data_IF_464212071184
#
_entry.id   IF_464212071184
#
_cell.length_a   1.000
_cell.length_b   1.000
_cell.length_c   1.000
_cell.angle_alpha   90.00
_cell.angle_beta   90.00
_cell.angle_gamma   90.00
#
_symmetry.space_group_name_H-M   'P 1'
#
loop_
_entity.id
_entity.type
_entity.pdbx_description
1 polymer ?
#
# COMPACT_ATOMS: atom_id res chain seq x y z
N UNK A 1 -19.57 -11.69 24.84
CA UNK A 1 -21.18 -11.94 24.88
C UNK A 1 -21.59 -10.62 24.16
N UNK A 2 -22.62 -9.95 23.27
CA UNK A 2 -23.32 -9.03 23.20
C UNK A 2 -22.64 -7.65 22.86
N UNK A 3 -22.89 -7.10 22.18
CA UNK A 3 -23.05 -5.64 21.43
C UNK A 3 -24.68 -6.02 21.27
N UNK A 4 -25.44 -4.98 21.61
CA UNK A 4 -25.83 -3.90 20.43
C UNK A 4 -25.42 -2.72 21.02
N UNK A 5 -25.41 -1.25 20.53
CA UNK A 5 -26.06 -1.37 19.12
C UNK A 5 -27.05 0.09 18.73
N UNK A 6 -26.40 1.61 19.07
CA UNK A 6 -27.09 2.36 18.44
C UNK A 6 -27.30 3.31 17.10
N UNK A 7 -27.73 3.67 16.40
CA UNK A 7 -27.48 3.63 14.94
C UNK A 7 -27.03 5.66 15.11
N UNK A 8 -26.60 6.12 14.41
CA UNK A 8 -26.57 7.47 14.36
C UNK A 8 -25.86 8.08 12.69
N UNK A 9 -26.78 7.67 11.53
CA UNK A 9 -27.10 7.58 10.05
C UNK A 9 -27.01 9.30 10.10
N UNK A 10 -26.12 9.89 9.68
CA UNK A 10 -25.92 10.90 8.99
C UNK A 10 -24.70 10.37 7.29
N UNK A 11 -26.07 10.10 6.55
CA UNK A 11 -25.89 10.14 5.37
C UNK A 11 -25.75 12.30 4.81
N UNK A 12 -24.74 12.38 4.64
CA UNK A 12 -24.48 13.21 3.51
C UNK A 12 -23.54 13.20 2.58
N UNK A 13 -23.65 13.92 1.09
CA UNK A 13 -23.11 13.69 -0.43
C UNK A 13 -23.70 12.45 -1.08
N UNK A 14 -23.97 12.30 -2.14
CA UNK A 14 -24.18 13.09 -3.40
C UNK A 14 -25.09 12.97 -4.10
N UNK A 15 -25.68 13.87 -4.65
CA UNK A 15 -26.64 14.02 -5.98
C UNK A 15 -25.44 14.07 -7.15
N UNK A 16 -25.80 13.21 -7.95
CA UNK A 16 -24.76 13.40 -9.42
C UNK A 16 -25.72 12.76 -10.44
N UNK A 17 -26.77 13.52 -10.48
CA UNK A 17 -27.32 13.48 -12.23
C UNK A 17 -28.34 14.51 -12.76
N UNK A 18 -28.43 14.60 -13.72
CA UNK A 18 -29.40 15.23 -14.69
C UNK A 18 -29.79 16.59 -14.77
N UNK A 19 -29.89 17.48 -14.87
CA UNK A 19 -29.84 18.69 -15.43
C UNK A 19 -29.69 18.74 -17.59
N UNK A 20 -30.83 18.14 -18.09
CA UNK A 20 -31.25 19.08 -19.30
C UNK A 20 -30.17 19.51 -20.40
N UNK A 21 -30.16 18.36 -21.37
CA UNK A 21 -29.72 18.78 -22.43
C UNK A 21 -30.75 19.28 -23.63
N UNK A 22 -30.77 20.95 -23.80
CA UNK A 22 -31.83 21.32 -24.78
C UNK A 22 -31.43 23.13 -24.84
N UNK A 23 -30.85 22.63 -26.48
CA UNK A 23 -30.76 23.72 -26.82
C UNK A 23 -30.92 23.35 -28.58
N UNK A 24 -32.26 23.46 -29.23
CA UNK A 24 -32.57 23.80 -30.84
C UNK A 24 -31.22 23.63 -31.65
N UNK A 25 -32.02 22.55 -32.53
CA UNK A 25 -31.27 22.14 -33.97
C UNK A 25 -31.32 23.46 -34.70
N UNK A 26 -30.93 23.70 -35.93
CA UNK A 26 -31.08 24.18 -37.02
C UNK A 26 -30.07 23.91 -38.25
N UNK A 27 -31.18 22.84 -39.13
CA UNK A 27 -30.84 22.80 -40.37
C UNK A 27 -29.46 22.16 -40.88
N UNK A 28 -29.03 21.12 -40.88
CA UNK A 28 -27.84 20.74 -42.17
C UNK A 28 -28.93 20.84 -43.34
N UNK A 29 -28.80 21.39 -44.19
CA UNK A 29 -29.23 21.44 -45.92
C UNK A 29 -27.93 22.29 -46.86
N UNK A 30 -28.12 21.53 -48.07
CA UNK A 30 -26.69 20.98 -48.60
C UNK A 30 -25.79 22.20 -49.06
N UNK A 31 -24.32 22.43 -48.99
CA UNK A 31 -23.61 22.77 -50.22
C UNK A 31 -23.89 22.80 -51.45
N UNK A 32 -24.69 23.70 -52.11
CA UNK A 32 -24.77 23.56 -54.02
C UNK A 32 -23.51 23.92 -54.70
N UNK A 33 -22.61 23.07 -55.14
CA UNK A 33 -21.91 23.70 -56.40
C UNK A 33 -21.82 22.59 -57.75
N UNK A 34 -22.76 23.16 -58.66
CA UNK A 34 -22.88 22.07 -59.99
C UNK A 34 -21.32 22.49 -61.02
N UNK A 35 -21.28 21.32 -61.29
CA UNK A 35 -21.18 20.83 -62.67
C UNK A 35 -19.43 21.41 -63.68
N UNK A 36 -19.47 20.15 -64.16
CA UNK A 36 -18.04 20.18 -65.30
C UNK A 36 -16.60 20.16 -64.34
N UNK A 37 -16.24 19.14 -64.90
CA UNK A 37 -15.71 18.40 -66.33
C UNK A 37 -15.67 16.98 -66.37
N UNK A 38 -15.59 16.38 -67.33
CA UNK A 38 -15.20 14.78 -67.16
C UNK A 38 -13.62 14.74 -67.04
N UNK A 39 -13.01 13.32 -66.87
CA UNK A 39 -12.20 12.86 -67.34
C UNK A 39 -11.11 13.55 -66.21
N UNK A 40 -10.87 14.55 -65.63
CA UNK A 40 -9.91 14.83 -64.80
C UNK A 40 -10.51 14.00 -63.29
N UNK A 41 -11.94 13.69 -62.78
CA UNK A 41 -12.78 12.80 -61.53
C UNK A 41 -11.74 11.76 -61.45
N UNK A 42 -11.58 10.56 -62.12
CA UNK A 42 -11.23 9.49 -62.23
C UNK A 42 -9.87 9.23 -61.27
N UNK A 43 -9.31 9.74 -61.00
CA UNK A 43 -7.95 10.02 -60.51
C UNK A 43 -8.54 10.23 -58.72
N UNK A 44 -9.19 11.12 -58.74
CA UNK A 44 -9.34 11.75 -57.63
C UNK A 44 -10.40 10.75 -56.89
N UNK A 45 -11.22 10.17 -57.22
CA UNK A 45 -12.20 8.39 -56.87
C UNK A 45 -11.61 7.87 -56.66
N UNK A 46 -10.57 7.39 -57.48
CA UNK A 46 -9.64 6.44 -57.49
C UNK A 46 -8.90 6.45 -56.02
N UNK A 47 -7.90 7.27 -55.85
CA UNK A 47 -7.31 8.01 -54.54
C UNK A 47 -8.30 7.76 -53.60
N UNK A 48 -9.18 8.29 -53.57
CA UNK A 48 -10.24 8.50 -52.12
C UNK A 48 -10.92 6.70 -52.16
N UNK A 49 -11.30 5.88 -53.33
CA UNK A 49 -10.92 4.91 -52.71
C UNK A 49 -10.29 3.33 -52.60
N UNK A 50 -8.73 4.95 -52.78
CA UNK A 50 -7.23 3.53 -52.04
C UNK A 50 -7.20 3.91 -50.66
N UNK A 51 -7.94 4.98 -50.26
CA UNK A 51 -8.14 5.52 -49.08
C UNK A 51 -8.81 4.93 -47.80
N UNK A 52 -10.00 4.74 -48.75
CA UNK A 52 -10.95 3.61 -48.19
C UNK A 52 -10.76 1.97 -47.61
N UNK A 53 -10.16 1.46 -49.02
CA UNK A 53 -9.54 0.33 -49.03
C UNK A 53 -8.20 0.45 -48.00
N UNK A 54 -7.29 1.31 -47.53
CA UNK A 54 -6.29 1.07 -46.66
C UNK A 54 -6.73 0.93 -45.18
N UNK A 55 -8.20 2.39 -44.70
CA UNK A 55 -8.51 1.98 -43.47
C UNK A 55 -9.38 0.70 -43.24
N UNK A 56 -10.15 -0.29 -44.61
CA UNK A 56 -10.72 -1.64 -44.15
C UNK A 56 -9.49 -2.35 -43.84
N UNK A 57 -8.34 -2.08 -44.63
CA UNK A 57 -7.07 -3.06 -44.36
C UNK A 57 -6.23 -3.11 -42.65
N UNK A 58 -6.48 -1.67 -42.38
CA UNK A 58 -5.77 -0.83 -40.96
C UNK A 58 -6.88 -0.54 -40.24
N UNK A 59 -7.64 -1.75 -39.57
CA UNK A 59 -8.40 -1.59 -39.00
C UNK A 59 -8.12 -1.06 -37.40
N UNK A 60 -6.70 -0.84 -36.95
CA UNK A 60 -5.76 -0.61 -35.81
C UNK A 60 -5.44 0.77 -35.91
N UNK A 61 -5.44 1.04 -36.61
CA UNK A 61 -4.82 2.44 -37.23
C UNK A 61 -3.46 2.91 -37.23
N UNK A 62 -2.39 1.67 -37.39
CA UNK A 62 -1.06 1.86 -36.79
C UNK A 62 -0.33 2.89 -38.21
N UNK A 63 -1.17 2.87 -39.10
CA UNK A 63 -0.49 3.53 -40.11
C UNK A 63 0.21 2.81 -41.16
N UNK A 64 0.27 1.57 -41.03
CA UNK A 64 1.42 0.03 -41.85
C UNK A 64 -0.11 -0.72 -41.82
N UNK A 65 0.14 -1.39 -43.50
CA UNK A 65 -0.48 -2.95 -43.48
C UNK A 65 0.48 -3.81 -43.08
N UNK A 66 0.72 -4.75 -42.37
CA UNK A 66 0.90 -6.20 -42.08
C UNK A 66 0.61 -6.79 -43.43
N UNK A 67 1.63 -8.35 -43.72
CA UNK A 67 0.96 -9.66 -44.59
C UNK A 67 -0.35 -10.45 -43.80
N UNK A 68 -0.59 -9.87 -42.76
CA UNK A 68 -1.36 -10.75 -41.57
C UNK A 68 -2.96 -9.90 -42.05
N UNK A 69 -2.50 -8.61 -41.73
CA UNK A 69 -4.01 -7.58 -41.82
C UNK A 69 -4.61 -8.06 -43.60
N UNK A 70 -3.09 -8.08 -44.72
CA UNK A 70 -3.94 -8.07 -45.68
C UNK A 70 -4.54 -9.93 -46.09
N UNK A 71 -4.15 -10.75 -45.38
CA UNK A 71 -4.99 -11.72 -45.24
C UNK A 71 -6.26 -12.46 -44.33
N UNK A 72 -6.38 -11.20 -43.52
CA UNK A 72 -7.52 -10.81 -42.70
C UNK A 72 -8.25 -10.65 -43.82
N UNK A 73 -8.10 -9.85 -44.93
CA UNK A 73 -9.46 -9.85 -46.20
C UNK A 73 -9.71 -10.64 -46.14
N UNK A 74 -9.53 -11.94 -46.34
CA UNK A 74 -10.03 -12.89 -47.29
C UNK A 74 -11.69 -12.97 -46.80
N UNK A 75 -11.99 -12.61 -45.32
CA UNK A 75 -13.56 -13.14 -45.06
C UNK A 75 -14.26 -11.50 -45.77
N UNK A 76 -13.90 -10.56 -46.31
CA UNK A 76 -14.73 -9.27 -47.02
C UNK A 76 -14.24 -9.49 -48.86
N UNK A 77 -13.39 -10.32 -49.12
CA UNK A 77 -13.20 -9.93 -50.24
C UNK A 77 -12.96 -11.53 -50.95
N UNK A 78 -13.01 -11.60 -52.08
CA UNK A 78 -13.32 -12.88 -52.85
C UNK A 78 -12.29 -12.85 -53.51
N UNK A 79 -10.57 -13.48 -52.67
CA UNK A 79 -9.74 -13.68 -53.20
C UNK A 79 -9.05 -14.57 -51.92
N UNK A 80 -8.47 -15.69 -53.04
CA UNK A 80 -7.12 -16.24 -51.82
C UNK A 80 -6.56 -15.86 -50.71
N UNK A 81 -5.85 -16.48 -49.92
CA UNK A 81 -4.53 -16.13 -49.37
C UNK A 81 -3.57 -15.80 -49.88
N UNK A 82 -2.66 -16.96 -51.26
CA UNK A 82 -2.07 -16.74 -52.00
C UNK A 82 -1.78 -15.39 -52.69
N UNK A 83 -3.33 -15.29 -53.49
CA UNK A 83 -3.56 -14.26 -54.12
C UNK A 83 -3.60 -12.87 -53.46
N UNK A 84 -3.88 -12.77 -52.19
CA UNK A 84 -3.67 -11.66 -51.59
C UNK A 84 -2.44 -10.86 -51.07
N UNK A 85 -1.31 -12.25 -50.70
CA UNK A 85 0.16 -12.28 -50.62
C UNK A 85 1.00 -11.85 -51.44
N UNK A 86 0.31 -12.46 -53.26
CA UNK A 86 0.59 -11.86 -54.54
C UNK A 86 0.67 -10.00 -54.71
N UNK A 87 -0.23 -9.65 -54.30
CA UNK A 87 -0.62 -8.67 -53.97
C UNK A 87 -0.11 -7.54 -53.25
N UNK A 88 -0.05 -8.65 -52.04
CA UNK A 88 1.06 -7.29 -50.87
C UNK A 88 2.62 -7.75 -51.71
N UNK A 89 3.07 -8.40 -51.93
CA UNK A 89 4.15 -8.35 -52.73
C UNK A 89 4.30 -7.54 -53.77
N UNK A 90 3.76 -7.68 -54.17
CA UNK A 90 3.32 -6.72 -55.62
C UNK A 90 3.62 -5.25 -55.81
N UNK A 91 3.12 -4.77 -54.13
CA UNK A 91 2.49 -3.66 -53.98
C UNK A 91 3.71 -2.72 -52.64
N UNK A 92 4.56 -3.95 -52.21
CA UNK A 92 5.72 -3.41 -51.47
C UNK A 92 7.08 -2.89 -52.16
N UNK A 93 7.44 -2.10 -52.72
CA UNK A 93 8.34 -1.49 -53.09
C UNK A 93 10.10 -1.76 -52.71
N UNK A 94 10.18 -1.45 -51.27
CA UNK A 94 11.26 -1.99 -50.36
C UNK A 94 10.87 -2.47 -49.72
N UNK A 95 11.60 -3.94 -49.33
CA UNK A 95 11.12 -5.14 -49.10
C UNK A 95 11.09 -5.07 -46.72
N UNK A 96 10.26 -4.28 -46.53
CA UNK A 96 10.14 -3.94 -45.23
C UNK A 96 9.03 -4.29 -44.62
N UNK A 97 8.72 -5.48 -45.13
CA UNK A 97 7.72 -6.26 -44.33
C UNK A 97 5.99 -5.84 -44.26
N UNK A 98 6.27 -4.47 -44.04
CA UNK A 98 5.03 -3.78 -44.35
C UNK A 98 4.42 -2.95 -45.15
N UNK A 99 3.50 -2.22 -45.48
CA UNK A 99 2.81 -1.26 -46.88
C UNK A 99 2.61 -0.41 -46.36
N UNK A 100 3.03 0.82 -46.44
CA UNK A 100 2.77 2.19 -46.03
C UNK A 100 1.40 2.81 -47.04
N UNK A 101 0.81 3.83 -46.35
CA UNK A 101 -0.25 4.43 -47.23
C UNK A 101 0.15 5.41 -48.70
N UNK A 102 1.51 5.47 -48.56
CA UNK A 102 2.14 6.11 -49.94
C UNK A 102 2.47 4.85 -50.89
N UNK A 103 3.18 3.77 -50.75
CA UNK A 103 3.31 2.43 -51.43
C UNK A 103 1.71 2.23 -52.01
N UNK A 104 1.13 1.67 -50.92
CA UNK A 104 -0.19 1.13 -51.39
C UNK A 104 -1.02 2.05 -52.47
N UNK A 105 -1.28 3.75 -52.42
CA UNK A 105 -1.77 4.45 -53.27
C UNK A 105 -0.84 4.80 -54.53
N UNK A 106 0.60 4.65 -54.40
CA UNK A 106 1.19 4.81 -55.91
C UNK A 106 1.58 2.87 -56.69
N UNK A 107 1.46 2.18 -55.67
CA UNK A 107 1.15 0.51 -56.48
C UNK A 107 -0.33 0.45 -56.78
N UNK A 108 -1.53 0.63 -56.04
CA UNK A 108 -2.63 0.99 -57.03
C UNK A 108 -2.77 1.85 -58.17
N UNK A 109 -2.15 3.07 -58.16
CA UNK A 109 -2.43 3.77 -59.45
C UNK A 109 -1.23 3.08 -60.32
N UNK A 110 -0.23 2.34 -59.99
CA UNK A 110 0.33 1.94 -61.21
C UNK A 110 -0.18 0.66 -62.11
N UNK A 111 -0.92 0.02 -61.15
CA UNK A 111 -2.01 -1.12 -61.69
C UNK A 111 -3.21 -0.58 -62.43
N UNK A 112 -3.79 0.43 -62.42
CA UNK A 112 -5.27 1.52 -62.49
C UNK A 112 -4.39 2.29 -63.70
N UNK A 113 -3.18 2.82 -64.02
CA UNK A 113 -2.85 4.02 -65.16
C UNK A 113 -2.18 3.33 -66.58
N UNK A 114 -2.69 3.03 -67.63
CA UNK A 114 -1.96 2.97 -68.64
C UNK A 114 -0.77 4.58 -68.62
N UNK A 115 -0.30 4.42 -69.18
CA UNK A 115 0.87 5.45 -69.45
C UNK A 115 0.36 6.25 -70.45
N UNK A 116 1.15 7.93 -70.41
CA UNK A 116 1.17 8.32 -71.22
C UNK A 116 2.77 8.68 -71.28
N UNK A 117 3.17 9.36 -72.82
CA UNK A 117 4.35 9.67 -72.82
C UNK A 117 5.73 10.69 -72.18
N UNK A 118 6.74 10.27 -72.15
CA UNK A 118 7.96 11.59 -72.18
C UNK A 118 7.85 11.35 -73.93
N UNK A 119 7.90 12.42 -73.67
CA UNK A 119 8.16 13.42 -75.34
C UNK A 119 9.66 14.22 -74.89
N UNK A 120 10.69 14.28 -75.52
CA UNK A 120 11.69 15.13 -75.19
C UNK A 120 11.88 16.43 -76.05
N UNK A 121 12.51 17.19 -75.55
CA UNK A 121 12.31 18.71 -76.17
C UNK A 121 13.34 18.77 -77.43
N UNK A 122 12.86 19.10 -78.59
CA UNK A 122 13.61 19.35 -79.92
C UNK A 122 14.05 20.87 -79.51
N UNK A 123 15.86 20.45 -79.34
CA UNK A 123 16.34 22.12 -79.04
C UNK A 123 16.69 22.50 -80.56
N UNK A 124 16.73 23.95 -80.90
CA UNK A 124 17.53 24.32 -81.91
C UNK A 124 17.81 24.31 -83.67
N UNK A 125 17.33 25.32 -84.38
CA UNK A 125 18.09 25.59 -85.29
C UNK A 125 18.12 27.63 -85.55
N UNK A 126 19.13 27.60 -85.40
CA UNK A 126 19.49 28.88 -85.80
C UNK A 126 20.19 29.08 -86.85
N UNK A 127 19.43 29.08 -88.17
CA UNK A 127 20.18 29.64 -89.44
C UNK A 127 20.41 30.86 -90.29
N UNK A 128 20.74 31.60 -90.18
CA UNK A 128 21.19 32.66 -90.96
C UNK A 128 20.84 32.42 -92.52
N UNK A 129 19.84 33.37 -92.58
CA UNK A 129 19.60 33.40 -94.44
C UNK A 129 19.72 35.01 -94.86
N UNK A 130 20.78 35.19 -95.28
CA UNK A 130 20.92 36.56 -96.14
C UNK A 130 19.95 36.68 -97.48
N UNK A 131 18.79 37.11 -97.11
CA UNK A 131 18.15 37.58 -98.08
C UNK A 131 18.54 38.68 -98.91
N UNK A 132 19.63 38.92 -99.51
CA UNK A 132 20.22 39.49 -101.14
C UNK A 132 18.96 39.47 -102.23
N UNK A 133 18.16 40.50 -101.96
CA UNK A 133 17.10 40.96 -103.34
C UNK A 133 16.50 42.20 -103.14
N UNK A 134 15.68 43.17 -104.12
CA UNK A 134 15.18 43.67 -104.29
C UNK A 134 15.80 45.47 -103.85
N UNK A 135 17.01 45.84 -104.55
CA UNK A 135 17.15 46.75 -105.21
C UNK A 135 16.35 47.94 -106.39
N UNK A 136 14.66 47.90 -105.55
CA UNK A 136 14.29 48.31 -106.77
C UNK A 136 12.88 48.81 -106.75
N UNK A 137 12.94 50.05 -105.67
CA UNK A 137 11.48 50.62 -105.38
C UNK A 137 11.92 51.88 -104.43
N UNK A 138 12.72 52.80 -104.62
CA UNK A 138 13.18 53.61 -103.96
C UNK A 138 12.32 54.77 -103.97
N UNK A 139 10.56 54.43 -104.42
CA UNK A 139 9.72 55.55 -104.62
C UNK A 139 8.41 55.72 -103.67
N UNK A 140 8.80 54.32 -102.51
CA UNK A 140 7.90 54.38 -101.67
C UNK A 140 8.17 54.72 -100.16
N UNK A 141 10.02 54.12 -100.14
CA UNK A 141 10.62 54.80 -98.85
C UNK A 141 11.05 56.38 -98.42
N UNK A 142 10.82 57.24 -99.43
CA UNK A 142 10.48 58.49 -98.95
C UNK A 142 8.94 58.82 -98.53
N UNK A 143 7.99 58.23 -98.38
CA UNK A 143 6.52 58.57 -98.26
C UNK A 143 5.94 58.27 -96.77
N UNK A 144 6.79 56.56 -96.48
CA UNK A 144 7.44 56.36 -95.16
C UNK A 144 7.62 56.89 -94.18
N UNK A 145 9.18 56.88 -94.46
CA UNK A 145 9.65 57.65 -93.72
C UNK A 145 8.90 59.51 -93.12
N UNK A 146 8.45 59.82 -94.21
CA UNK A 146 7.93 60.95 -93.82
C UNK A 146 6.19 60.73 -92.59
N UNK A 147 5.63 59.78 -93.01
CA UNK A 147 4.70 59.04 -92.00
C UNK A 147 5.20 58.91 -90.79
N UNK A 148 5.84 58.02 -90.90
CA UNK A 148 7.02 57.69 -89.35
C UNK A 148 7.23 59.49 -88.80
N UNK A 149 8.09 60.60 -89.17
CA UNK A 149 8.43 61.88 -89.11
C UNK A 149 7.03 62.41 -88.01
N UNK A 150 6.17 61.93 -89.20
CA UNK A 150 4.86 62.75 -88.34
C UNK A 150 4.18 62.20 -87.54
N UNK A 151 3.99 60.90 -87.13
CA UNK A 151 4.03 59.90 -86.15
C UNK A 151 4.67 60.42 -85.03
N UNK A 152 6.01 60.43 -85.41
CA UNK A 152 6.09 60.90 -84.38
C UNK A 152 6.13 61.95 -83.48
N UNK A 153 6.36 63.17 -84.67
CA UNK A 153 5.43 64.77 -84.05
C UNK A 153 4.52 64.60 -83.18
N UNK A 154 3.26 64.28 -83.82
CA UNK A 154 2.27 63.62 -83.26
C UNK A 154 2.33 62.54 -82.50
N UNK A 155 3.58 62.30 -81.69
CA UNK A 155 3.58 61.33 -80.79
C UNK A 155 2.71 60.31 -80.67
N UNK A 156 2.02 59.77 -81.37
CA UNK A 156 1.12 58.33 -81.91
C UNK A 156 1.92 57.10 -82.14
N UNK A 157 3.43 57.09 -82.08
CA UNK A 157 3.76 55.92 -82.71
C UNK A 157 4.22 54.42 -82.38
N UNK A 158 3.60 54.33 -80.91
CA UNK A 158 3.34 53.17 -80.16
C UNK A 158 1.74 53.35 -79.59
N UNK A 159 0.79 53.59 -80.13
CA UNK A 159 -0.34 53.58 -79.85
C UNK A 159 -1.44 52.96 -80.79
N UNK A 160 -0.94 52.67 -81.98
CA UNK A 160 -1.44 52.28 -83.03
C UNK A 160 -1.09 50.55 -82.97
N UNK A 161 -1.63 49.45 -82.93
CA UNK A 161 -0.95 48.56 -83.20
C UNK A 161 -0.93 47.93 -84.57
N UNK A 162 -2.19 48.85 -86.09
CA UNK A 162 -1.99 48.44 -87.00
C UNK A 162 -1.57 49.58 -87.69
N UNK A 163 -0.11 49.92 -87.20
CA UNK A 163 0.42 50.95 -87.88
C UNK A 163 0.01 51.32 -89.52
N UNK A 164 0.22 50.36 -90.31
CA UNK A 164 0.59 50.26 -91.62
C UNK A 164 -0.96 50.50 -92.68
N UNK A 165 -2.07 50.42 -91.66
CA UNK A 165 -3.56 50.71 -92.16
C UNK A 165 -3.26 52.12 -91.99
N UNK A 166 -3.24 52.95 -90.94
CA UNK A 166 -3.39 54.49 -90.85
C UNK A 166 -1.91 54.74 -91.98
N UNK A 167 -0.95 54.15 -92.12
CA UNK A 167 -0.50 54.67 -92.79
C UNK A 167 -0.82 54.24 -94.29
N UNK A 168 -1.37 53.39 -94.87
CA UNK A 168 -1.92 53.36 -96.03
C UNK A 168 -2.95 54.68 -96.17
N UNK A 169 -3.61 54.70 -95.22
CA UNK A 169 -4.60 56.34 -94.83
C UNK A 169 -4.39 57.58 -95.92
N UNK A 170 -3.48 57.82 -94.68
CA UNK A 170 -2.06 59.23 -95.02
C UNK A 170 -1.80 59.22 -96.13
N UNK A 171 -1.14 57.90 -96.97
CA UNK A 171 -0.60 57.86 -98.10
C UNK A 171 -2.22 58.33 -99.27
N UNK A 172 -3.25 57.57 -98.66
CA UNK A 172 -4.11 58.14 -99.81
C UNK A 172 -4.67 59.43 -99.81
N UNK A 173 -5.30 59.88 -98.45
CA UNK A 173 -5.39 61.11 -98.32
C UNK A 173 -4.69 62.51 -99.31
N UNK A 174 -3.36 62.29 -98.70
CA UNK A 174 -2.22 62.77 -99.41
C UNK A 174 -2.44 63.26 -100.93
N UNK A 175 -2.83 61.89 -101.65
CA UNK A 175 -2.72 61.42 -102.78
C UNK A 175 -3.80 62.42 -103.58
N UNK A 176 -5.08 61.91 -102.63
CA UNK A 176 -6.34 62.16 -103.18
C UNK A 176 -7.44 63.73 -102.90
N UNK A 177 -6.93 64.18 -101.83
CA UNK A 177 -7.58 65.71 -100.68
C UNK A 177 -6.52 65.93 -99.85
N UNK A 178 -5.54 66.24 -100.36
CA UNK A 178 -4.72 67.31 -99.27
C UNK A 178 -4.95 68.13 -98.74
N UNK A 179 -6.13 68.77 -98.86
CA UNK A 179 -6.81 69.86 -97.93
C UNK A 179 -7.46 68.93 -96.62
N UNK A 180 -7.34 67.89 -96.43
CA UNK A 180 -8.00 66.70 -95.65
C UNK A 180 -7.11 66.34 -94.61
N UNK A 181 -5.87 66.71 -95.13
CA UNK A 181 -4.81 65.71 -94.58
C UNK A 181 -4.37 66.37 -92.65
N UNK A 182 -3.99 67.86 -93.03
CA UNK A 182 -3.85 68.15 -91.37
C UNK A 182 -5.36 67.97 -90.18
N UNK A 183 -6.57 67.56 -90.72
CA UNK A 183 -7.73 67.55 -90.26
C UNK A 183 -7.32 65.92 -89.48
N UNK A 184 -6.88 65.29 -90.61
CA UNK A 184 -6.23 63.72 -90.02
C UNK A 184 -5.19 63.82 -89.21
N UNK A 185 -4.34 64.61 -89.86
CA UNK A 185 -3.16 64.54 -88.58
C UNK A 185 -3.89 65.27 -86.98
N UNK A 186 -4.74 65.95 -86.90
CA UNK A 186 -5.55 66.59 -85.79
C UNK A 186 -6.33 65.50 -85.41
N UNK A 187 -6.87 64.31 -85.88
CA UNK A 187 -7.31 63.95 -86.07
C UNK A 187 -6.55 62.54 -84.63
N UNK A 188 -5.37 61.93 -85.67
CA UNK A 188 -4.38 61.49 -84.92
C UNK A 188 -4.21 61.27 -83.57
N UNK A 189 -3.88 63.18 -83.33
CA UNK A 189 -3.04 63.68 -82.45
C UNK A 189 -4.16 63.74 -81.39
N UNK A 190 -5.76 63.99 -81.66
CA UNK A 190 -6.57 63.72 -80.46
C UNK A 190 -6.94 62.33 -80.10
N UNK A 191 -7.35 61.28 -81.18
CA UNK A 191 -7.03 60.15 -80.84
C UNK A 191 -6.15 58.97 -79.85
N UNK A 192 -4.72 59.89 -80.49
CA UNK A 192 -3.14 59.34 -79.72
C UNK A 192 -3.06 59.81 -78.22
N UNK A 193 -3.73 61.37 -78.20
CA UNK A 193 -3.79 61.42 -76.63
C UNK A 193 -4.66 60.98 -76.21
N UNK A 194 -5.94 60.80 -76.52
CA UNK A 194 -7.13 60.22 -75.70
C UNK A 194 -6.58 58.51 -75.20
N UNK A 195 -6.01 58.01 -76.02
CA UNK A 195 -5.37 56.39 -75.70
C UNK A 195 -4.25 56.73 -74.36
N UNK A 196 -3.84 57.87 -74.46
CA UNK A 196 -2.51 57.80 -73.76
C UNK A 196 -2.94 57.83 -72.36
N UNK A 197 -3.81 59.02 -72.14
CA UNK A 197 -4.32 59.26 -71.24
C UNK A 197 -5.11 58.17 -70.25
N UNK A 198 -5.81 57.27 -71.48
CA UNK A 198 -6.65 56.13 -70.81
C UNK A 198 -5.67 54.91 -70.80
N UNK A 199 -4.31 55.22 -71.03
CA UNK A 199 -3.35 54.52 -70.85
C UNK A 199 -2.99 54.57 -69.08
N UNK A 200 -2.27 56.04 -69.19
CA UNK A 200 -2.32 56.53 -67.74
C UNK A 200 -3.20 56.64 -66.72
N UNK A 201 -4.81 56.24 -67.14
CA UNK A 201 -5.49 56.40 -66.18
C UNK A 201 -5.75 54.88 -65.45
N UNK A 202 -5.76 53.70 -66.26
CA UNK A 202 -5.59 52.38 -66.26
C UNK A 202 -4.36 51.86 -65.30
N UNK A 203 -3.18 52.47 -65.75
CA UNK A 203 -2.04 52.01 -64.75
C UNK A 203 -2.34 53.20 -63.42
N UNK A 204 -2.67 54.14 -63.33
CA UNK A 204 -3.00 54.97 -61.89
C UNK A 204 -3.99 54.13 -61.18
N UNK A 205 -5.06 53.53 -61.97
CA UNK A 205 -6.17 52.54 -61.11
C UNK A 205 -5.63 51.06 -60.69
N UNK A 206 -5.01 50.64 -61.26
CA UNK A 206 -4.06 49.24 -61.31
C UNK A 206 -2.76 49.54 -59.93
N UNK A 207 -2.44 50.94 -60.19
CA UNK A 207 -1.34 51.12 -59.06
C UNK A 207 -2.23 51.14 -57.26
N UNK A 208 -3.39 52.00 -57.75
CA UNK A 208 -4.35 51.91 -56.49
C UNK A 208 -5.07 50.92 -55.99
N UNK A 209 -4.61 49.83 -57.37
CA UNK A 209 -5.60 48.77 -56.64
C UNK A 209 -4.86 47.47 -56.00
N UNK A 210 -3.43 47.59 -56.86
CA UNK A 210 -2.02 46.98 -56.42
C UNK A 210 -1.62 47.31 -54.73
N UNK A 211 -1.92 48.71 -54.86
CA UNK A 211 -1.50 49.34 -52.79
C UNK A 211 -2.73 49.15 -52.42
N UNK A 212 -3.93 48.85 -52.53
CA UNK A 212 -5.11 48.06 -51.91
C UNK A 212 -4.96 46.99 -51.27
N UNK A 213 -4.91 45.95 -51.74
CA UNK A 213 -4.20 44.68 -51.68
C UNK A 213 -3.39 44.31 -50.84
N UNK A 214 -2.20 45.26 -51.14
CA UNK A 214 -0.86 44.83 -50.35
C UNK A 214 -1.76 45.70 -48.62
N UNK A 215 -2.13 46.12 -48.77
CA UNK A 215 -2.80 47.34 -47.64
C UNK A 215 -4.06 45.96 -46.72
N UNK A 216 -4.55 45.20 -47.87
CA UNK A 216 -5.87 44.51 -47.06
C UNK A 216 -4.78 42.99 -47.15
N UNK A 217 -3.61 42.66 -47.54
CA UNK A 217 -2.66 41.72 -46.83
C UNK A 217 -2.07 41.91 -45.72
N UNK A 218 -1.55 43.42 -45.48
CA UNK A 218 -1.14 43.42 -44.43
C UNK A 218 -2.28 43.42 -43.51
N UNK A 219 -3.31 44.30 -43.09
CA UNK A 219 -4.41 43.78 -42.22
C UNK A 219 -4.35 42.85 -41.74
N UNK A 220 -5.00 41.69 -42.90
CA UNK A 220 -4.91 40.54 -42.77
C UNK A 220 -3.92 39.62 -41.79
N UNK A 221 -2.87 39.71 -42.16
CA UNK A 221 -2.04 39.42 -41.66
C UNK A 221 -1.48 40.09 -39.81
N UNK A 222 -1.59 41.00 -39.33
CA UNK A 222 -1.88 41.40 -38.27
C UNK A 222 -3.08 41.05 -37.40
N UNK A 223 -4.40 41.09 -38.07
CA UNK A 223 -5.36 40.48 -37.62
C UNK A 223 -4.85 38.46 -37.02
N UNK A 224 -4.24 38.12 -38.22
CA UNK A 224 -3.76 36.60 -37.86
C UNK A 224 -2.55 36.45 -36.60
N UNK A 225 -1.73 37.58 -36.94
CA UNK A 225 -1.11 37.69 -35.97
C UNK A 225 -1.58 38.18 -34.06
N UNK A 226 -2.67 39.08 -34.16
CA UNK A 226 -3.24 39.09 -32.59
C UNK A 226 -3.65 38.30 -32.41
N UNK A 227 -4.53 37.45 -33.36
CA UNK A 227 -5.38 36.34 -32.91
C UNK A 227 -4.31 35.29 -31.88
N UNK A 228 -3.72 34.96 -33.39
CA UNK A 228 -2.47 34.03 -32.45
C UNK A 228 -1.54 34.63 -31.49
N UNK A 229 -1.74 35.70 -30.78
CA UNK A 229 -1.17 36.31 -29.46
C UNK A 229 -2.23 35.71 -28.48
N UNK A 230 -3.36 36.29 -28.66
CA UNK A 230 -4.73 35.78 -27.97
C UNK A 230 -4.63 34.36 -27.54
N UNK A 231 -4.22 33.88 -28.33
CA UNK A 231 -4.39 32.35 -28.35
C UNK A 231 -3.18 31.48 -27.19
N UNK A 232 -2.11 32.39 -27.80
CA UNK A 232 -0.66 31.91 -26.91
C UNK A 232 -1.60 32.57 -25.63
N UNK A 233 -1.57 34.09 -25.20
CA UNK A 233 -1.63 34.41 -24.13
C UNK A 233 -3.05 33.56 -23.16
N UNK A 234 -4.08 32.97 -23.67
CA UNK A 234 -5.05 32.08 -22.95
C UNK A 234 -4.56 31.08 -22.37
N UNK A 235 -3.65 30.14 -23.46
CA UNK A 235 -3.07 29.34 -23.41
C UNK A 235 -2.15 28.92 -21.97
N UNK A 236 -1.32 30.15 -22.10
CA UNK A 236 -0.18 30.31 -21.27
C UNK A 236 -1.16 30.89 -19.57
N UNK A 237 -2.25 31.54 -19.89
CA UNK A 237 -3.27 31.97 -18.35
C UNK A 237 -3.91 30.67 -17.74
N UNK A 238 -4.08 29.76 -18.50
CA UNK A 238 -5.02 28.16 -18.58
C UNK A 238 -3.98 27.72 -17.90
N UNK A 239 -2.49 26.95 -18.72
CA UNK A 239 -1.59 26.33 -17.91
C UNK A 239 -1.49 26.71 -16.41
N UNK A 240 -0.48 28.15 -16.17
CA UNK A 240 -0.49 29.10 -15.07
C UNK A 240 -1.67 28.73 -14.19
N UNK A 241 -3.10 28.73 -14.57
CA UNK A 241 -4.07 28.62 -13.35
C UNK A 241 -4.32 26.91 -13.04
N UNK A 242 -3.98 26.08 -13.69
CA UNK A 242 -4.18 24.81 -13.86
C UNK A 242 -2.95 24.28 -13.10
N UNK A 243 -1.75 25.15 -12.92
CA UNK A 243 -0.44 24.76 -12.40
C UNK A 243 -0.59 25.36 -10.76
N UNK A 244 -1.07 26.60 -10.60
CA UNK A 244 -1.53 27.03 -9.26
C UNK A 244 -2.70 26.42 -8.52
N UNK A 245 -3.34 25.61 -9.24
CA UNK A 245 -4.63 24.58 -8.26
C UNK A 245 -4.24 23.62 -8.07
N UNK A 246 -3.11 22.91 -9.13
CA UNK A 246 -2.56 21.52 -8.74
C UNK A 246 -1.67 22.05 -7.60
N UNK A 247 -0.85 23.04 -7.56
CA UNK A 247 -0.17 23.19 -6.31
C UNK A 247 -0.66 23.16 -5.15
N UNK A 248 -1.87 24.10 -4.84
CA UNK A 248 -2.64 24.24 -4.08
C UNK A 248 -3.25 22.94 -3.54
N UNK A 249 -3.72 22.19 -4.46
CA UNK A 249 -4.09 20.69 -4.41
C UNK A 249 -2.75 19.69 -3.80
N UNK A 250 -1.73 19.86 -4.53
CA UNK A 250 -0.50 19.04 -3.76
C UNK A 250 -0.48 19.40 -1.90
N UNK A 251 0.20 20.85 -1.87
CA UNK A 251 0.12 21.30 -0.76
C UNK A 251 -1.13 21.27 0.63
N UNK A 252 -1.99 21.02 -0.37
CA UNK A 252 -3.58 20.25 0.66
C UNK A 252 -3.08 18.61 1.01
N UNK A 253 -2.91 17.91 0.09
CA UNK A 253 -2.48 16.43 0.59
C UNK A 253 -1.19 16.40 1.03
N UNK A 254 -0.32 17.34 1.09
CA UNK A 254 0.65 16.98 2.10
C UNK A 254 0.73 17.56 3.03
N UNK A 255 0.09 18.64 4.02
CA UNK A 255 -0.63 18.60 4.73
C UNK A 255 -1.59 17.63 5.39
N UNK A 256 -2.28 16.70 4.87
CA UNK A 256 -2.86 15.98 5.23
C UNK A 256 -1.69 14.52 5.80
N UNK A 257 -1.53 14.17 4.62
CA UNK A 257 -0.76 13.30 4.49
C UNK A 257 0.59 13.35 6.27
N UNK A 258 1.04 14.88 6.40
CA UNK A 258 1.98 14.94 7.47
C UNK A 258 1.27 14.67 8.72
N UNK A 259 -0.57 15.36 8.84
CA UNK A 259 -1.06 14.75 10.11
C UNK A 259 -1.38 13.98 10.17
N UNK A 260 -1.85 12.87 8.99
CA UNK A 260 -1.66 11.39 9.48
C UNK A 260 -0.55 10.41 9.38
N UNK A 261 0.05 11.07 9.25
CA UNK A 261 1.75 10.44 9.97
C UNK A 261 2.25 10.62 11.43
N UNK A 262 1.39 12.04 11.78
CA UNK A 262 1.95 12.75 13.02
C UNK A 262 0.65 11.84 13.92
N UNK A 263 -0.46 11.28 13.73
CA UNK A 263 -1.51 10.46 13.81
C UNK A 263 -1.19 9.09 14.12
N UNK A 264 -0.18 8.67 12.92
CA UNK A 264 0.36 7.32 13.59
C UNK A 264 1.63 7.09 14.29
N UNK A 265 2.25 8.30 14.28
CA UNK A 265 3.30 8.07 15.50
C UNK A 265 3.12 8.12 17.22
N UNK A 266 1.67 9.06 17.32
CA UNK A 266 1.16 9.28 18.30
C UNK A 266 0.67 7.86 18.77
N UNK A 267 -0.39 6.97 17.49
CA UNK A 267 -0.57 5.48 17.81
C UNK A 267 0.26 4.67 18.32
N UNK A 268 1.39 4.73 17.48
CA UNK A 268 2.49 3.93 18.00
C UNK A 268 3.27 4.19 19.05
N UNK A 269 3.65 5.21 19.24
CA UNK A 269 3.86 5.55 21.07
C UNK A 269 3.21 4.68 22.04
N UNK A 270 1.64 5.18 22.23
CA UNK A 270 0.89 4.54 22.72
C UNK A 270 0.65 3.27 22.71
N UNK A 271 0.76 2.14 21.76
CA UNK A 271 0.91 0.97 21.53
C UNK A 271 2.14 0.79 22.20
N UNK A 272 3.25 0.95 21.76
CA UNK A 272 4.43 0.72 22.73
C UNK A 272 4.45 0.68 23.92
N UNK A 273 3.80 1.55 24.28
CA UNK A 273 3.63 2.23 25.81
C UNK A 273 2.66 1.36 26.46
N UNK A 274 1.73 0.65 26.31
CA UNK A 274 0.87 -0.08 26.34
C UNK A 274 1.55 -1.31 26.45
N UNK A 275 1.96 -1.85 25.61
CA UNK A 275 3.10 -3.18 25.37
C UNK A 275 3.92 -3.25 26.43
N UNK A 276 4.70 -2.24 26.62
CA UNK A 276 5.90 -2.20 27.80
C UNK A 276 4.92 -2.44 29.05
N UNK A 277 4.18 -2.11 29.74
CA UNK A 277 3.08 -1.36 30.76
C UNK A 277 2.62 -3.30 30.88
N UNK A 278 1.77 -4.09 29.54
CA UNK A 278 1.45 -5.68 29.78
C UNK A 278 2.56 -6.29 30.19
N UNK A 279 3.84 -5.58 29.09
CA UNK A 279 5.20 -7.14 29.70
C UNK A 279 5.75 -7.17 30.98
N UNK A 280 5.70 -5.25 32.16
CA UNK A 280 5.85 -5.27 33.27
C UNK A 280 4.84 -6.26 34.04
N UNK A 281 4.09 -6.01 33.91
CA UNK A 281 2.58 -6.94 34.35
C UNK A 281 2.27 -8.22 34.77
N UNK A 282 3.00 -8.61 33.07
CA UNK A 282 3.06 -10.15 33.23
C UNK A 282 4.32 -10.59 33.93
N UNK A 283 5.91 -9.95 33.89
CA UNK A 283 6.70 -10.09 34.70
C UNK A 283 5.95 -10.21 36.41
N UNK A 284 5.83 -9.18 36.93
CA UNK A 284 5.17 -9.52 38.16
C UNK A 284 4.11 -10.16 38.74
N UNK A 285 3.48 -10.61 37.49
CA UNK A 285 2.14 -11.97 37.55
C UNK A 285 3.25 -13.34 37.51
N UNK A 286 4.22 -13.71 36.72
CA UNK A 286 5.16 -14.59 37.08
C UNK A 286 6.28 -14.50 38.16
N UNK A 287 6.54 -13.57 38.49
CA UNK A 287 6.64 -13.45 39.80
C UNK A 287 6.64 -13.98 41.14
N UNK A 288 4.86 -12.83 41.37
CA UNK A 288 4.06 -13.39 42.14
C UNK A 288 3.79 -15.00 42.23
N UNK A 289 3.51 -15.33 41.11
CA UNK A 289 3.31 -17.34 40.59
C UNK A 289 4.35 -18.02 41.31
N UNK A 290 5.56 -17.86 40.91
CA UNK A 290 6.72 -18.13 41.33
C UNK A 290 6.55 -18.23 43.07
N UNK A 291 6.49 -16.94 43.94
CA UNK A 291 6.63 -16.78 45.07
C UNK A 291 5.23 -17.81 45.55
N UNK A 292 3.97 -17.57 45.29
CA UNK A 292 2.94 -18.47 45.64
C UNK A 292 3.25 -19.59 45.68
N UNK A 293 3.72 -20.23 44.55
CA UNK A 293 4.22 -21.90 44.69
C UNK A 293 5.59 -22.42 45.66
N UNK A 294 6.34 -21.26 45.57
CA UNK A 294 7.55 -21.22 46.98
C UNK A 294 6.65 -21.18 48.06
N UNK A 295 5.86 -20.58 48.46
CA UNK A 295 5.07 -20.53 49.83
C UNK A 295 4.50 -21.79 50.46
N UNK A 296 3.31 -22.39 48.91
CA UNK A 296 2.64 -23.43 48.80
C UNK A 296 3.89 -24.79 49.40
N UNK A 297 4.61 -24.88 48.37
CA UNK A 297 5.59 -26.18 48.74
C UNK A 297 6.23 -25.99 50.49
N UNK A 298 6.66 -24.31 50.67
CA UNK A 298 7.04 -24.52 52.07
C UNK A 298 5.80 -25.06 53.45
N UNK A 299 4.49 -24.64 53.31
CA UNK A 299 3.42 -25.19 53.57
C UNK A 299 3.34 -26.18 53.25
N UNK A 300 2.96 -26.62 52.20
CA UNK A 300 3.61 -28.56 52.22
C UNK A 300 4.24 -29.25 53.42
N UNK A 301 5.51 -28.86 53.21
CA UNK A 301 6.83 -29.01 53.91
C UNK A 301 6.62 -28.97 55.55
N UNK A 302 5.57 -27.94 56.00
CA UNK A 302 5.32 -27.20 57.42
C UNK A 302 4.45 -28.40 57.52
N UNK A 303 3.51 -28.56 56.81
CA UNK A 303 2.08 -29.51 57.79
C UNK A 303 3.22 -30.88 57.38
N UNK A 304 3.58 -31.58 56.44
CA UNK A 304 3.74 -32.90 57.05
C UNK A 304 5.37 -33.08 57.80
N UNK A 305 5.86 -31.59 58.35
CA UNK A 305 7.01 -32.09 59.62
C UNK A 305 5.81 -31.97 60.94
N UNK A 306 4.47 -31.32 61.07
CA UNK A 306 3.57 -30.99 61.75
C UNK A 306 3.26 -32.50 61.57
N UNK A 307 2.43 -33.41 60.43
CA UNK A 307 2.33 -34.67 60.75
C UNK A 307 3.26 -35.34 61.18
N UNK A 308 4.56 -35.33 60.99
CA UNK A 308 5.59 -36.14 61.66
C UNK A 308 5.88 -36.19 62.93
N UNK A 309 5.72 -34.92 63.73
CA UNK A 309 5.57 -34.67 64.87
C UNK A 309 4.97 -35.22 66.12
N UNK A 310 3.74 -34.54 65.60
CA UNK A 310 2.26 -34.92 66.15
C UNK A 310 2.37 -37.09 66.26
N UNK A 311 2.73 -37.45 65.11
CA UNK A 311 3.45 -38.75 65.22
C UNK A 311 4.49 -39.76 66.15
N UNK A 312 5.06 -39.04 65.88
CA UNK A 312 6.56 -39.25 66.55
C UNK A 312 5.72 -39.02 68.62
N UNK A 313 5.12 -37.60 68.95
CA UNK A 313 4.60 -37.80 69.80
C UNK A 313 3.66 -38.46 70.47
N UNK A 314 2.73 -38.84 69.64
CA UNK A 314 1.71 -40.49 69.64
C UNK A 314 2.49 -41.40 70.49
N UNK A 315 3.37 -42.08 69.42
CA UNK A 315 4.20 -42.93 70.21
C UNK A 315 5.01 -42.71 71.14
N UNK A 316 5.56 -41.74 71.67
CA UNK A 316 6.02 -41.60 72.79
C UNK A 316 4.84 -41.09 73.37
N UNK A 317 4.03 -40.97 73.69
CA UNK A 317 2.53 -40.79 74.58
C UNK A 317 2.02 -42.66 74.62
N UNK A 318 2.33 -43.35 73.79
CA UNK A 318 1.65 -45.08 73.87
C UNK A 318 2.94 -45.76 74.45
N UNK A 319 4.39 -45.29 74.35
CA UNK A 319 5.75 -45.91 74.93
C UNK A 319 5.30 -45.36 76.73
N UNK A 320 5.02 -44.17 77.20
CA UNK A 320 5.11 -43.81 78.14
C UNK A 320 3.54 -44.39 79.01
N UNK A 321 2.31 -44.89 78.08
CA UNK A 321 1.47 -44.97 78.86
C UNK A 321 2.06 -47.16 79.06
N UNK A 322 2.80 -47.33 78.04
CA UNK A 322 2.93 -48.99 78.72
C UNK A 322 4.25 -49.19 79.43
N UNK A 323 5.20 -48.14 80.13
CA UNK A 323 5.61 -47.70 81.11
C UNK A 323 5.03 -47.61 82.15
N UNK A 324 4.04 -47.00 82.18
CA UNK A 324 3.41 -46.67 83.31
C UNK A 324 2.70 -47.87 83.71
N UNK A 325 1.80 -48.82 82.56
CA UNK A 325 1.30 -49.81 83.20
C UNK A 325 2.24 -51.12 83.81
N UNK A 326 3.29 -50.81 83.41
CA UNK A 326 4.45 -52.20 83.46
C UNK A 326 5.05 -51.53 84.97
N UNK A 327 4.92 -50.66 85.30
CA UNK A 327 5.52 -49.93 86.86
C UNK A 327 4.18 -50.02 87.78
N UNK A 328 2.95 -49.95 87.46
CA UNK A 328 1.68 -50.13 88.22
C UNK A 328 1.59 -51.84 88.48
N UNK A 329 2.07 -52.41 87.37
CA UNK A 329 1.92 -53.88 87.72
C UNK A 329 3.62 -54.49 88.45
N UNK A 330 4.50 -54.24 88.25
CA UNK A 330 5.63 -54.34 89.11
C UNK A 330 5.37 -53.80 90.46
N UNK A 331 4.74 -52.89 90.82
CA UNK A 331 3.95 -52.01 91.97
C UNK A 331 3.10 -52.95 92.95
N UNK A 332 2.18 -53.62 92.10
CA UNK A 332 1.14 -54.29 92.55
C UNK A 332 1.86 -56.25 92.99
N UNK A 333 2.78 -56.16 91.88
CA UNK A 333 4.03 -57.52 92.39
C UNK A 333 4.56 -57.11 93.83
N UNK A 334 5.64 -55.74 94.16
CA UNK A 334 6.37 -55.73 95.15
C UNK A 334 4.62 -56.03 96.36
N UNK A 335 3.56 -55.06 95.91
CA UNK A 335 2.76 -55.06 97.38
C UNK A 335 1.85 -56.18 97.74
N UNK A 336 1.83 -57.46 96.51
CA UNK A 336 1.76 -58.82 96.97
C UNK A 336 2.72 -59.23 97.58
N UNK A 337 3.85 -58.85 97.30
CA UNK A 337 5.07 -59.76 97.76
C UNK A 337 5.69 -59.65 99.37
N UNK A 338 5.12 -58.28 99.55
CA UNK A 338 5.31 -57.26 100.80
C UNK A 338 3.94 -57.68 101.51
N UNK A 339 2.55 -58.19 100.65
CA UNK A 339 1.61 -58.65 101.92
C UNK A 339 2.11 -60.06 102.30
N UNK A 340 2.94 -60.83 101.03
CA UNK A 340 2.44 -62.21 101.59
C UNK A 340 3.85 -62.34 102.21
N UNK A 341 4.82 -61.94 102.59
CA UNK A 341 5.70 -61.80 102.87
C UNK A 341 5.61 -61.44 105.18
N UNK A 342 5.07 -60.16 104.78
CA UNK A 342 3.90 -59.67 106.15
C UNK A 342 2.81 -61.10 106.75
N UNK A 343 2.08 -62.10 105.95
CA UNK A 343 1.09 -62.75 106.22
C UNK A 343 1.82 -64.22 106.70
N UNK A 344 3.49 -64.36 106.14
CA UNK A 344 4.52 -65.19 106.43
C UNK A 344 5.23 -65.25 107.84
N UNK A 345 5.37 -63.48 108.24
CA UNK A 345 6.15 -63.79 109.41
C UNK A 345 4.82 -63.76 110.57
N UNK A 346 3.72 -63.26 110.44
CA UNK A 346 3.12 -63.22 111.37
C UNK A 346 2.45 -64.75 111.59
N UNK A 347 2.24 -65.67 110.67
CA UNK A 347 2.33 -66.83 110.64
C UNK A 347 3.64 -67.50 111.59
N UNK A 348 4.78 -67.05 111.29
CA UNK A 348 5.63 -67.45 111.80
C UNK A 348 5.42 -67.32 113.66
N UNK A 349 5.46 -65.33 113.66
CA UNK A 349 5.02 -65.14 115.31
C UNK A 349 4.01 -65.88 115.72
N UNK A 350 3.06 -66.28 115.40
CA UNK A 350 1.79 -66.89 115.99
C UNK A 350 2.41 -68.01 116.23
N UNK A 351 3.22 -68.97 115.33
CA UNK A 351 4.09 -70.13 115.71
C UNK A 351 5.02 -70.52 116.70
N UNK A 352 5.91 -69.04 117.03
CA UNK A 352 6.53 -68.76 117.53
C UNK A 352 5.56 -68.52 119.23
N UNK A 353 4.90 -67.73 119.32
CA UNK A 353 4.01 -67.25 120.13
C UNK A 353 3.06 -69.06 120.80
N UNK A 354 2.83 -69.44 119.57
CA UNK A 354 2.79 -70.84 120.44
C UNK A 354 3.09 -72.17 121.32
N UNK A 355 4.72 -71.98 120.52
CA UNK A 355 5.66 -72.32 121.00
C UNK A 355 6.18 -71.91 122.78
N UNK A 356 5.78 -70.30 122.27
CA UNK A 356 6.13 -69.84 124.09
C UNK A 356 5.08 -70.35 125.19
N UNK A 357 4.12 -70.41 124.53
CA UNK A 357 2.61 -70.74 125.21
C UNK A 357 2.82 -72.06 125.72
N UNK A 358 3.40 -72.82 125.12
CA UNK A 358 3.81 -74.92 124.87
C UNK A 358 4.70 -74.42 125.96
N UNK A 359 5.70 -73.57 125.99
CA UNK A 359 6.91 -73.91 126.67
C UNK A 359 6.43 -73.18 128.01
N UNK A 360 5.67 -72.43 128.49
CA UNK A 360 4.72 -71.64 129.38
C UNK A 360 3.99 -72.98 130.27
N UNK A 361 3.24 -73.50 129.44
CA UNK A 361 2.37 -74.78 130.20
C UNK A 361 3.51 -75.89 130.13
N UNK A 362 4.25 -76.25 129.53
CA UNK A 362 5.10 -77.09 130.42
C UNK A 362 6.11 -76.84 131.75
N UNK A 363 6.55 -75.42 131.50
CA UNK A 363 6.86 -74.74 133.22
C UNK A 363 5.82 -74.46 133.80
N UNK A 364 4.34 -74.58 133.81
CA UNK A 364 3.13 -74.35 134.68
C UNK A 364 3.04 -75.79 135.18
N UNK A 365 3.02 -77.14 133.95
CA UNK A 365 3.34 -78.24 134.50
C UNK A 365 4.37 -78.79 135.02
N UNK A 366 5.65 -78.69 134.85
CA UNK A 366 6.82 -79.13 135.86
C UNK A 366 6.43 -78.31 137.17
N UNK A 367 6.38 -77.02 137.24
CA UNK A 367 5.56 -76.38 138.38
C UNK A 367 5.10 -76.98 139.17
N UNK A 368 4.01 -77.76 138.67
CA UNK A 368 2.43 -78.09 139.13
C UNK A 368 3.13 -79.44 139.79
N UNK A 369 4.01 -79.85 139.11
CA UNK A 369 4.21 -81.36 139.41
C UNK A 369 5.43 -81.21 140.24
N UNK A 370 6.03 -80.35 140.32
CA UNK A 370 7.30 -79.78 141.61
C UNK A 370 6.28 -79.68 142.65
N UNK A 371 4.96 -79.09 142.84
CA UNK A 371 4.42 -78.43 143.72
C UNK A 371 3.91 -79.76 144.52
N UNK A 372 3.16 -80.85 143.45
CA UNK A 372 2.65 -81.68 143.84
C UNK A 372 3.38 -82.98 144.24
N UNK A 373 4.74 -82.65 144.27
CA UNK A 373 5.73 -83.60 144.80
C UNK A 373 6.30 -82.96 146.37
N UNK A 374 6.47 -81.15 146.35
CA UNK A 374 6.67 -80.96 147.58
C UNK A 374 5.93 -80.75 148.54
N UNK A 375 4.29 -80.84 147.77
CA UNK A 375 2.89 -81.06 148.75
C UNK A 375 2.84 -82.69 149.32
N UNK A 376 3.55 -83.50 148.38
CA UNK A 376 4.06 -84.80 148.95
C UNK A 376 5.38 -84.70 150.42
N UNK A 377 6.28 -83.89 150.49
CA UNK A 377 7.43 -83.81 150.95
C UNK A 377 7.16 -82.94 152.37
N UNK A 378 5.85 -82.29 152.32
CA UNK A 378 5.04 -81.36 153.35
C UNK A 378 4.91 -82.16 154.30
N UNK A 379 4.64 -83.71 154.37
CA UNK A 379 4.56 -84.64 155.18
C UNK A 379 5.71 -84.86 156.72
N UNK A 380 6.66 -84.46 155.99
CA UNK A 380 7.56 -85.34 156.67
C UNK A 380 9.00 -84.20 156.79
N UNK A 381 9.19 -84.02 158.43
CA UNK A 381 10.29 -83.45 158.90
C UNK A 381 11.09 -82.00 158.41
N UNK A 382 10.78 -80.90 159.28
CA UNK A 382 11.25 -80.94 160.57
C UNK A 382 12.57 -80.94 160.52
N UNK A 383 13.26 -79.44 160.17
CA UNK A 383 14.58 -79.00 161.06
C UNK A 383 15.62 -77.67 160.58
N UNK A 384 15.37 -76.60 160.99
CA UNK A 384 16.59 -75.51 161.26
C UNK A 384 17.91 -75.50 159.84
N UNK A 385 17.71 -74.18 159.16
CA UNK A 385 17.59 -72.67 159.87
C UNK A 385 18.91 -72.67 160.57
N UNK A 386 20.40 -71.41 159.92
CA UNK A 386 21.26 -70.86 160.67
C UNK A 386 22.47 -70.42 160.04
N UNK A 387 22.89 -69.73 159.70
CA UNK A 387 24.58 -68.40 159.83
C UNK A 387 25.07 -68.59 158.68
N UNK A 388 26.27 -67.66 158.18
CA UNK A 388 26.31 -66.91 157.62
C UNK A 388 27.60 -66.35 156.63
N UNK A 389 27.46 -65.20 155.89
CA UNK A 389 29.09 -64.21 155.87
C UNK A 389 29.86 -64.50 155.07
N UNK A 390 30.28 -63.24 153.80
CA UNK A 390 30.06 -61.88 154.14
C UNK A 390 30.28 -60.89 153.03
N UNK A 391 29.48 -59.88 153.11
CA UNK A 391 29.68 -58.16 152.95
C UNK A 391 30.51 -58.02 151.55
N UNK A 392 30.08 -57.01 150.94
CA UNK A 392 29.51 -55.60 151.00
C UNK A 392 28.91 -55.07 150.02
N UNK A 393 27.75 -54.28 150.58
CA UNK A 393 27.83 -52.85 150.30
C UNK A 393 27.06 -52.56 148.86
N UNK A 394 25.69 -52.79 147.70
CA UNK A 394 24.69 -51.61 148.27
C UNK A 394 25.21 -50.08 147.99
N UNK A 395 24.48 -49.06 147.25
CA UNK A 395 22.81 -49.57 146.09
C UNK A 395 22.78 -48.74 145.12
N UNK A 396 21.68 -48.83 143.68
CA UNK A 396 20.22 -49.02 144.17
C UNK A 396 19.57 -49.23 143.22
N UNK A 397 18.35 -49.11 142.64
CA UNK A 397 17.52 -49.38 141.69
C UNK A 397 17.55 -48.08 140.33
N UNK A 398 17.09 -47.78 139.63
CA UNK A 398 15.88 -48.59 139.01
C UNK A 398 15.66 -48.48 137.14
N UNK A 399 15.13 -49.73 136.97
CA UNK A 399 14.05 -50.60 135.73
C UNK A 399 14.63 -49.72 134.54
N UNK A 400 14.29 -50.94 133.51
CA UNK A 400 14.09 -50.50 132.26
C UNK A 400 15.74 -50.88 130.60
N UNK A 401 14.71 -51.63 129.73
CA UNK A 401 16.01 -52.37 128.85
C UNK A 401 15.98 -51.64 127.32
N UNK A 402 16.86 -52.13 126.45
CA UNK A 402 17.08 -52.08 125.04
C UNK A 402 17.33 -50.64 124.57
N UNK A 403 17.81 -49.95 123.95
CA UNK A 403 18.85 -50.63 122.46
C UNK A 403 18.24 -51.01 121.27
N UNK A 404 18.97 -50.61 120.07
CA UNK A 404 20.54 -50.49 119.36
C UNK A 404 20.03 -49.98 118.53
N UNK A 405 21.08 -49.18 117.94
CA UNK A 405 21.38 -48.65 116.45
C UNK A 405 20.69 -49.02 115.72
N UNK A 406 20.93 -48.38 113.66
CA UNK A 406 21.76 -47.68 113.62
C UNK A 406 21.23 -46.68 112.33
N UNK A 407 22.37 -45.53 112.42
CA UNK A 407 21.93 -44.24 111.33
C UNK A 407 22.74 -45.21 109.69
N UNK A 408 22.69 -44.17 108.49
CA UNK A 408 21.83 -43.14 108.42
C UNK A 408 21.74 -42.80 106.94
N UNK A 409 20.97 -41.38 106.56
CA UNK A 409 21.02 -40.60 105.57
C UNK A 409 21.33 -41.35 104.14
N UNK A 410 20.65 -39.80 103.07
CA UNK A 410 20.81 -39.62 101.60
C UNK A 410 19.28 -39.81 100.89
N UNK A 411 19.14 -38.75 100.16
CA UNK A 411 19.70 -37.67 99.61
C UNK A 411 18.25 -36.51 99.80
#
# INVERSE_FOLDING_TARGET
>A
MQRPGKELSKTLHREDKEVNEMTEGVSSLPSPLLCLSGEGNTQAEMLQKAQELFRLCDKEEKGFITRFDMQRLQSELPFTTEQLEAVFDSLVQDNNGYLTPVEFSVGLGKFFGNKPHQNSENAGHEETFESSWSEELEQTDEGEKQFCSVLEQLEASQVFEDQGEVQELWVRIRKGAPELLASFEEFLFHISSYIKDLHHEKESIELVLKRRETDHDREIRCLYEEMEQQIKAERERLVQQESSTRLEKNNMFQKELHNKEQEFEKILYRQKKLEHQLHCQHSEQLEMHIQNERLQILSENLLDQLERTKWELEAAQSRLQELQKEAQVEQERKNRDIFQASKNMQKEKQSLLRQLELLREMNKNLRDERDTVEAKKMVSLKKNVLIPSHCSFACCRCCHPLGTFHLPGGY
#
